data_IF_340454004531
#
_entry.id   IF_340454004531
#
_cell.length_a   1.000
_cell.length_b   1.000
_cell.length_c   1.000
_cell.angle_alpha   90.00
_cell.angle_beta   90.00
_cell.angle_gamma   90.00
#
_symmetry.space_group_name_H-M   'P 1'
#
loop_
_entity.id
_entity.type
_entity.pdbx_description
1 polymer ?
#
# COMPACT_ATOMS: atom_id res chain seq x y z
N UNK A 1 124.20 -10.18 1.72
CA UNK A 1 123.93 -11.94 1.15
C UNK A 1 122.71 -11.87 1.74
N UNK A 2 121.23 -11.63 1.55
CA UNK A 2 120.06 -12.06 1.87
C UNK A 2 120.20 -13.52 1.73
N UNK A 3 119.47 -13.92 2.72
CA UNK A 3 118.74 -15.51 2.56
C UNK A 3 117.21 -14.86 2.57
N UNK A 4 116.56 -15.45 1.61
CA UNK A 4 115.56 -15.70 1.51
C UNK A 4 114.70 -16.94 1.93
N UNK A 5 113.59 -16.86 2.87
CA UNK A 5 112.86 -17.71 3.72
C UNK A 5 112.08 -18.01 2.65
N UNK A 6 112.21 -19.48 2.47
CA UNK A 6 110.98 -20.50 1.73
C UNK A 6 110.23 -20.59 2.00
N UNK A 7 108.62 -19.81 1.58
CA UNK A 7 107.46 -20.17 1.87
C UNK A 7 107.28 -21.59 1.97
N UNK A 8 106.23 -21.83 3.10
CA UNK A 8 105.75 -23.24 3.78
C UNK A 8 105.06 -23.74 2.61
N UNK A 9 105.15 -24.89 1.78
CA UNK A 9 104.80 -25.51 0.82
C UNK A 9 103.53 -26.48 1.61
N UNK A 10 102.61 -25.75 0.62
CA UNK A 10 101.28 -26.83 0.03
C UNK A 10 100.76 -27.72 1.31
N UNK A 11 99.26 -26.92 1.55
CA UNK A 11 98.74 -27.05 2.12
C UNK A 11 98.44 -28.58 1.63
N UNK A 12 98.17 -29.95 2.75
CA UNK A 12 98.33 -31.42 2.55
C UNK A 12 97.05 -31.54 1.99
N UNK A 13 96.78 -31.81 0.73
CA UNK A 13 96.00 -32.65 0.19
C UNK A 13 94.79 -33.55 1.04
N UNK A 14 93.58 -33.27 1.21
CA UNK A 14 92.91 -34.36 1.70
C UNK A 14 92.87 -35.32 1.24
N UNK A 15 93.09 -36.54 1.97
CA UNK A 15 93.23 -38.29 1.36
C UNK A 15 92.07 -37.75 0.40
N UNK A 16 92.07 -38.95 -0.72
CA UNK A 16 90.47 -39.25 -1.12
C UNK A 16 89.69 -39.93 -0.52
N UNK A 17 90.18 -40.55 0.14
CA UNK A 17 88.90 -41.46 1.32
C UNK A 17 87.52 -40.55 1.92
N UNK A 18 89.09 -39.17 2.41
CA UNK A 18 87.92 -38.03 3.12
C UNK A 18 87.32 -36.99 2.42
N UNK A 19 87.88 -36.65 1.33
CA UNK A 19 87.35 -36.17 0.24
C UNK A 19 86.23 -36.57 -0.19
N UNK A 20 86.07 -38.25 -0.95
CA UNK A 20 84.85 -38.66 -1.25
C UNK A 20 83.64 -38.97 -0.37
N UNK A 21 83.95 -39.61 0.98
CA UNK A 21 83.33 -39.24 2.52
C UNK A 21 82.51 -37.99 2.61
N UNK A 22 82.99 -37.04 2.30
CA UNK A 22 82.47 -35.62 2.97
C UNK A 22 81.63 -35.23 1.70
N UNK A 23 82.10 -35.39 0.43
CA UNK A 23 80.96 -35.55 -1.05
C UNK A 23 79.69 -36.21 -0.16
N UNK A 24 80.10 -37.58 0.02
CA UNK A 24 78.74 -38.63 0.01
C UNK A 24 78.00 -38.07 1.21
N UNK A 25 78.47 -37.21 2.66
CA UNK A 25 77.55 -36.95 3.79
C UNK A 25 76.86 -35.64 2.85
N UNK A 26 77.53 -34.80 2.39
CA UNK A 26 77.07 -33.50 1.93
C UNK A 26 75.84 -34.18 0.75
N UNK A 27 75.94 -35.31 -0.04
CA UNK A 27 74.89 -36.10 -1.01
C UNK A 27 74.02 -36.46 -0.46
N UNK A 28 74.12 -37.33 1.08
CA UNK A 28 73.20 -37.63 2.09
C UNK A 28 72.44 -36.47 2.80
N UNK A 29 73.20 -35.39 3.09
CA UNK A 29 72.25 -34.45 4.19
C UNK A 29 71.42 -33.64 2.56
N UNK A 30 71.62 -33.05 1.81
CA UNK A 30 71.19 -32.42 0.51
C UNK A 30 69.60 -33.70 0.22
N UNK A 31 70.31 -35.22 -0.15
CA UNK A 31 69.04 -36.07 -0.18
C UNK A 31 67.72 -35.47 1.20
N UNK A 32 68.62 -36.08 2.56
CA UNK A 32 67.49 -35.62 4.02
C UNK A 32 66.52 -34.36 3.73
N UNK A 33 67.33 -33.03 3.38
CA UNK A 33 66.70 -31.87 3.62
C UNK A 33 65.66 -32.26 2.19
N UNK A 34 66.05 -32.31 0.82
CA UNK A 34 64.59 -32.80 -0.06
C UNK A 34 63.84 -33.65 0.29
N UNK A 35 64.09 -34.81 1.24
CA UNK A 35 63.09 -35.53 1.85
C UNK A 35 62.02 -34.87 2.79
N UNK A 36 62.81 -33.76 3.68
CA UNK A 36 62.07 -33.48 4.17
C UNK A 36 60.95 -31.72 3.82
N UNK A 37 61.32 -31.49 2.52
CA UNK A 37 60.53 -30.37 2.04
C UNK A 37 59.91 -31.13 0.95
N UNK A 38 59.76 -32.66 0.71
CA UNK A 38 58.92 -33.15 0.08
C UNK A 38 57.63 -33.53 0.87
N UNK A 39 57.77 -33.63 2.06
CA UNK A 39 57.18 -34.37 3.21
C UNK A 39 56.37 -32.93 4.32
N UNK A 40 57.37 -31.74 4.14
CA UNK A 40 56.58 -30.65 4.42
C UNK A 40 55.30 -30.29 3.53
N UNK A 41 55.88 -30.28 2.50
CA UNK A 41 55.05 -30.06 1.00
C UNK A 41 53.41 -30.97 0.72
N UNK A 42 54.10 -32.04 1.19
CA UNK A 42 53.02 -33.39 1.16
C UNK A 42 51.82 -32.87 2.48
N UNK A 43 52.33 -32.40 3.69
CA UNK A 43 51.46 -32.07 4.83
C UNK A 43 50.75 -30.54 4.68
N UNK A 44 51.19 -29.64 4.11
CA UNK A 44 51.06 -28.79 3.89
C UNK A 44 49.29 -28.61 2.95
N UNK A 45 49.63 -29.43 1.95
CA UNK A 45 48.47 -29.79 0.90
C UNK A 45 47.79 -30.59 1.58
N UNK A 46 48.09 -31.61 3.05
CA UNK A 46 47.29 -32.11 3.29
C UNK A 46 45.80 -31.30 4.33
N UNK A 47 46.75 -30.33 4.71
CA UNK A 47 46.52 -29.03 5.92
C UNK A 47 45.00 -28.21 4.54
N UNK A 48 45.78 -28.07 3.87
CA UNK A 48 45.43 -27.17 3.27
C UNK A 48 43.57 -27.60 2.56
N UNK A 49 43.67 -28.81 1.96
CA UNK A 49 42.71 -29.49 1.63
C UNK A 49 41.70 -29.66 2.95
N UNK A 50 42.15 -30.20 3.95
CA UNK A 50 41.11 -30.22 4.87
C UNK A 50 40.30 -28.75 5.76
N UNK A 51 41.46 -27.92 5.44
CA UNK A 51 41.07 -26.34 5.58
C UNK A 51 40.04 -26.15 4.74
N UNK A 52 40.12 -26.30 3.39
CA UNK A 52 39.26 -25.91 2.37
C UNK A 52 37.62 -26.80 2.48
N UNK A 53 37.74 -27.93 2.78
CA UNK A 53 36.75 -28.62 3.11
C UNK A 53 36.00 -28.27 4.38
N UNK A 54 36.19 -28.22 5.39
CA UNK A 54 35.96 -27.42 6.88
C UNK A 54 35.57 -25.86 6.46
N UNK A 55 36.09 -25.39 5.82
CA UNK A 55 35.44 -23.95 5.28
C UNK A 55 34.30 -23.33 4.16
N UNK A 56 34.05 -25.03 3.37
CA UNK A 56 33.40 -25.33 2.79
C UNK A 56 31.52 -25.74 3.37
N UNK A 57 32.25 -26.91 4.24
CA UNK A 57 31.14 -27.05 5.27
C UNK A 57 30.64 -25.89 6.29
N UNK A 58 31.54 -24.98 6.56
CA UNK A 58 31.20 -24.18 7.52
C UNK A 58 30.23 -22.75 6.49
N UNK A 59 30.74 -22.59 5.52
CA UNK A 59 29.52 -21.74 4.42
C UNK A 59 29.17 -22.11 4.12
N UNK A 60 28.78 -23.86 3.79
CA UNK A 60 27.26 -24.08 3.27
C UNK A 60 26.33 -24.26 4.46
N UNK A 61 26.66 -24.79 5.16
CA UNK A 61 25.40 -24.31 6.71
C UNK A 61 25.32 -22.75 6.90
N UNK A 62 25.89 -21.58 6.64
CA UNK A 62 25.68 -20.65 6.90
C UNK A 62 24.96 -20.10 5.67
N UNK A 63 25.04 -20.54 4.96
CA UNK A 63 24.12 -20.30 3.79
C UNK A 63 22.71 -20.78 3.35
N UNK A 64 23.01 -21.97 3.92
CA UNK A 64 21.83 -22.98 4.01
C UNK A 64 20.63 -22.75 4.98
N UNK A 65 21.25 -21.87 6.18
CA UNK A 65 20.35 -20.95 6.90
C UNK A 65 19.92 -19.68 6.76
N UNK A 66 21.01 -19.06 5.88
CA UNK A 66 20.26 -17.58 5.27
C UNK A 66 19.26 -17.67 4.28
N UNK A 67 19.28 -18.86 3.43
CA UNK A 67 18.57 -19.38 2.04
C UNK A 67 17.18 -19.26 2.89
N UNK A 68 17.24 -20.29 4.06
CA UNK A 68 16.00 -20.57 4.98
C UNK A 68 15.69 -19.42 4.96
N UNK A 69 16.37 -18.42 5.90
CA UNK A 69 15.87 -17.31 6.39
C UNK A 69 15.14 -16.13 5.28
N UNK A 70 15.62 -16.17 3.82
CA UNK A 70 15.11 -15.64 2.88
C UNK A 70 13.57 -15.78 2.31
N UNK A 71 13.56 -17.16 2.55
CA UNK A 71 12.39 -17.64 1.91
C UNK A 71 11.53 -17.36 3.13
N UNK A 72 11.67 -17.88 3.96
CA UNK A 72 10.55 -16.77 5.19
C UNK A 72 10.33 -15.24 5.12
N UNK A 73 11.37 -14.31 4.81
CA UNK A 73 10.92 -13.32 4.34
C UNK A 73 9.70 -13.10 3.28
N UNK A 74 10.22 -13.50 2.38
CA UNK A 74 9.40 -13.86 0.87
C UNK A 74 8.61 -14.28 1.30
N UNK A 75 7.98 -15.18 2.00
CA UNK A 75 6.68 -15.82 2.28
C UNK A 75 5.93 -14.63 3.51
N UNK A 76 6.71 -13.63 4.45
CA UNK A 76 6.05 -12.35 5.23
C UNK A 76 5.46 -11.26 4.11
N UNK A 77 6.63 -11.17 3.37
CA UNK A 77 6.43 -10.11 2.04
C UNK A 77 5.28 -10.28 1.45
N UNK A 78 5.07 -11.27 0.70
CA UNK A 78 3.89 -11.87 -0.10
C UNK A 78 2.74 -11.97 0.84
N UNK A 79 2.61 -12.76 2.25
CA UNK A 79 1.41 -12.59 3.27
C UNK A 79 0.96 -10.89 2.91
N UNK A 80 1.87 -10.00 3.43
CA UNK A 80 1.87 -8.32 3.82
C UNK A 80 1.20 -7.95 2.54
N UNK A 81 1.89 -8.13 1.31
CA UNK A 81 1.39 -7.66 0.10
C UNK A 81 -0.33 -8.11 -0.38
N UNK A 82 -0.54 -9.66 0.11
CA UNK A 82 -1.61 -9.78 -0.65
C UNK A 82 -2.94 -9.49 0.48
N UNK A 83 -2.50 -9.00 1.63
CA UNK A 83 -3.50 -8.47 2.65
C UNK A 83 -3.83 -6.45 2.40
N UNK A 84 -2.35 -6.09 1.75
CA UNK A 84 -2.36 -4.78 1.41
C UNK A 84 -3.33 -4.69 0.05
N UNK A 85 -2.71 -5.25 -1.17
CA UNK A 85 -4.03 -5.80 -2.30
C UNK A 85 -5.60 -5.46 -1.74
N UNK A 86 -5.80 -6.62 -1.02
CA UNK A 86 -7.46 -6.71 -0.36
C UNK A 86 -7.70 -5.55 0.35
N UNK A 87 -7.42 -4.53 1.16
CA UNK A 87 -7.25 -3.47 1.76
C UNK A 87 -7.85 -2.23 0.55
N UNK A 88 -6.98 -2.07 -0.31
CA UNK A 88 -6.94 -1.15 -1.38
C UNK A 88 -7.86 -1.61 -2.27
N UNK A 89 -8.38 -2.95 -2.49
CA UNK A 89 -9.07 -2.87 -3.10
C UNK A 89 -10.56 -2.78 -2.90
N UNK A 90 -10.88 -3.20 -1.01
CA UNK A 90 -11.83 -2.72 -0.30
C UNK A 90 -12.22 -0.76 -0.36
N UNK A 91 -11.05 -0.38 -0.06
CA UNK A 91 -10.81 1.11 0.31
C UNK A 91 -11.68 1.24 -1.20
N UNK A 92 -10.80 0.95 -2.17
CA UNK A 92 -11.45 1.22 -3.55
C UNK A 92 -13.02 1.27 -4.19
N UNK A 93 -13.27 -0.03 -3.90
CA UNK A 93 -14.76 -0.30 -3.97
C UNK A 93 -15.76 0.66 -2.85
N UNK A 94 -15.43 0.87 -1.50
CA UNK A 94 -15.91 2.03 -0.84
C UNK A 94 -16.35 3.21 -1.05
N UNK A 95 -15.06 3.45 -1.85
CA UNK A 95 -14.74 5.20 -2.43
C UNK A 95 -15.61 4.97 -3.85
N UNK A 96 -15.94 4.01 -4.59
CA UNK A 96 -16.51 4.12 -5.74
C UNK A 96 -18.26 3.82 -5.31
N UNK A 97 -18.78 3.28 -4.82
CA UNK A 97 -20.25 3.24 -3.71
C UNK A 97 -20.28 4.59 -3.59
N UNK A 98 -19.77 5.22 -3.00
CA UNK A 98 -19.64 7.01 -2.26
C UNK A 98 -19.56 7.51 -3.23
N UNK A 99 -18.82 7.71 -4.34
CA UNK A 99 -18.89 8.37 -5.56
C UNK A 99 -20.33 8.06 -6.26
N UNK A 100 -20.81 6.73 -6.19
CA UNK A 100 -22.42 6.49 -6.75
C UNK A 100 -23.24 6.74 -5.83
N UNK A 101 -23.03 7.21 -4.50
CA UNK A 101 -24.42 7.84 -3.79
C UNK A 101 -23.88 9.02 -4.38
N UNK A 102 -23.15 10.01 -4.12
CA UNK A 102 -22.61 11.17 -4.71
C UNK A 102 -23.50 12.21 -5.98
N UNK A 103 -23.41 10.61 -7.07
CA UNK A 103 -24.36 11.23 -8.27
C UNK A 103 -25.45 11.24 -8.16
N UNK A 104 -26.25 10.23 -7.29
CA UNK A 104 -27.35 10.21 -7.18
C UNK A 104 -28.28 11.39 -5.96
N UNK A 105 -27.61 11.57 -5.44
CA UNK A 105 -27.68 12.83 -4.44
C UNK A 105 -27.41 14.39 -5.58
N UNK A 106 -27.29 14.32 -6.25
CA UNK A 106 -26.68 15.24 -7.30
C UNK A 106 -28.21 15.61 -7.67
N UNK A 107 -28.63 14.65 -8.42
CA UNK A 107 -29.80 14.16 -9.18
C UNK A 107 -31.05 14.65 -8.30
N UNK A 108 -31.24 14.35 -6.56
CA UNK A 108 -32.22 14.66 -5.66
C UNK A 108 -31.66 16.34 -5.57
N UNK A 109 -30.39 16.61 -5.35
CA UNK A 109 -30.33 18.29 -5.46
C UNK A 109 -30.96 19.00 -6.65
N UNK A 110 -30.52 18.60 -7.60
CA UNK A 110 -31.95 19.18 -9.30
C UNK A 110 -33.34 19.46 -9.03
N UNK A 111 -33.56 18.50 -8.38
CA UNK A 111 -35.09 18.23 -8.45
C UNK A 111 -35.36 19.21 -7.17
N UNK A 112 -34.58 19.39 -6.35
CA UNK A 112 -35.18 20.08 -5.13
C UNK A 112 -34.96 21.72 -5.35
N UNK A 113 -33.54 21.83 -6.02
CA UNK A 113 -33.82 23.54 -6.57
C UNK A 113 -35.22 23.77 -7.59
N UNK A 114 -35.23 22.39 -8.65
CA UNK A 114 -36.44 22.84 -9.27
C UNK A 114 -37.84 23.16 -8.39
N UNK A 115 -38.08 22.25 -7.37
CA UNK A 115 -38.73 22.63 -6.20
C UNK A 115 -39.13 24.08 -5.84
N UNK A 116 -38.02 24.17 -5.07
CA UNK A 116 -37.90 25.71 -4.60
C UNK A 116 -37.75 27.05 -5.81
N UNK A 117 -37.27 26.45 -6.97
CA UNK A 117 -37.09 27.87 -7.98
C UNK A 117 -38.89 28.13 -8.34
N UNK A 118 -39.77 26.78 -8.50
CA UNK A 118 -40.96 26.37 -9.19
C UNK A 118 -41.64 27.64 -7.86
N UNK A 119 -42.08 27.27 -6.71
CA UNK A 119 -42.46 27.84 -5.60
C UNK A 119 -41.88 29.65 -5.36
N UNK A 120 -40.55 30.00 -5.32
CA UNK A 120 -40.15 30.99 -6.16
C UNK A 120 -40.32 31.85 -7.10
N UNK A 121 -41.23 31.47 -7.90
CA UNK A 121 -42.27 32.24 -8.86
C UNK A 121 -43.48 32.40 -8.91
N UNK A 122 -44.16 31.83 -7.19
CA UNK A 122 -45.49 32.54 -7.46
C UNK A 122 -45.80 34.16 -6.88
N UNK A 123 -46.50 34.71 -7.55
CA UNK A 123 -46.37 36.30 -7.25
C UNK A 123 -47.96 36.41 -6.54
N UNK A 124 -47.68 37.94 -6.27
CA UNK A 124 -49.05 38.54 -5.87
C UNK A 124 -49.68 37.74 -4.34
N UNK A 125 -51.17 37.76 -4.70
CA UNK A 125 -51.44 37.21 -2.86
C UNK A 125 -51.14 35.62 -2.83
N UNK A 126 -50.48 34.98 -3.71
CA UNK A 126 -50.28 33.68 -3.63
C UNK A 126 -48.57 33.47 -3.40
N UNK A 127 -48.26 34.44 -2.98
CA UNK A 127 -46.01 34.55 -2.43
C UNK A 127 -46.89 34.46 -1.19
N UNK A 128 -46.54 33.23 -0.48
CA UNK A 128 -46.96 33.09 1.19
C UNK A 128 -45.78 31.99 1.45
N UNK A 129 -45.42 32.47 2.71
CA UNK A 129 -44.19 31.68 3.12
C UNK A 129 -45.02 30.33 3.32
N UNK A 130 -44.92 29.19 3.39
CA UNK A 130 -45.62 28.08 3.98
C UNK A 130 -44.75 27.05 4.34
N UNK A 131 -45.02 26.33 5.04
CA UNK A 131 -44.05 25.04 5.73
C UNK A 131 -43.02 23.97 4.74
N UNK A 132 -44.49 24.31 3.66
CA UNK A 132 -43.41 23.48 2.87
C UNK A 132 -42.13 23.98 2.31
N UNK A 133 -41.92 25.23 2.06
CA UNK A 133 -40.73 26.61 1.11
C UNK A 133 -39.82 26.57 2.49
N UNK A 134 -40.38 26.05 3.94
CA UNK A 134 -39.15 25.73 5.12
C UNK A 134 -38.14 24.51 5.06
N UNK A 135 -39.10 23.41 4.69
CA UNK A 135 -38.43 22.28 4.71
C UNK A 135 -37.93 22.01 3.35
N UNK A 136 -38.27 22.28 2.33
CA UNK A 136 -37.49 22.53 0.89
C UNK A 136 -35.67 23.08 1.09
N UNK A 137 -36.32 24.35 2.15
CA UNK A 137 -35.12 24.93 1.82
C UNK A 137 -34.01 24.11 3.51
N UNK A 138 -34.32 23.55 4.09
CA UNK A 138 -33.71 22.99 5.26
C UNK A 138 -33.18 21.33 3.89
N UNK A 139 -34.02 21.02 3.24
CA UNK A 139 -33.35 19.96 2.31
C UNK A 139 -32.59 20.05 1.80
N UNK A 140 -32.33 21.35 0.94
CA UNK A 140 -31.06 21.78 0.26
C UNK A 140 -29.64 21.95 0.68
N UNK A 141 -30.03 22.98 2.50
CA UNK A 141 -28.53 23.38 2.96
C UNK A 141 -28.44 21.68 3.59
N UNK A 142 -29.10 20.63 3.85
CA UNK A 142 -28.56 19.68 4.22
C UNK A 142 -27.74 18.10 3.23
N UNK A 143 -28.77 18.73 2.12
CA UNK A 143 -28.13 17.91 0.75
C UNK A 143 -26.16 18.85 0.31
N UNK A 144 -26.62 19.79 0.77
CA UNK A 144 -25.10 20.35 0.53
C UNK A 144 -24.06 19.97 1.41
N UNK A 145 -24.70 19.82 3.00
CA UNK A 145 -23.62 19.71 3.85
C UNK A 145 -23.15 18.07 3.66
N UNK A 146 -24.15 17.54 3.64
CA UNK A 146 -23.75 15.58 3.27
C UNK A 146 -23.08 15.60 1.76
N UNK A 147 -23.60 16.29 0.72
CA UNK A 147 -22.01 16.55 -0.41
C UNK A 147 -20.91 16.50 -0.01
N UNK A 148 -20.93 17.87 0.62
CA UNK A 148 -19.23 18.51 0.97
C UNK A 148 -18.45 17.55 2.15
N UNK A 149 -19.14 16.95 2.74
CA UNK A 149 -18.96 15.96 3.88
C UNK A 149 -18.24 14.61 3.37
N UNK A 150 -18.94 13.78 2.33
CA UNK A 150 -18.86 12.31 1.78
C UNK A 150 -17.81 13.10 0.49
N UNK A 151 -17.49 14.30 -0.06
CA UNK A 151 -16.72 14.60 -0.81
C UNK A 151 -15.44 14.46 -0.44
N UNK A 152 -15.19 15.42 0.94
CA UNK A 152 -13.66 15.15 1.78
C UNK A 152 -13.48 13.65 2.30
N UNK A 153 -14.36 13.09 2.55
CA UNK A 153 -13.75 11.60 2.84
C UNK A 153 -13.63 10.95 1.61
N UNK A 154 -14.41 11.10 0.42
CA UNK A 154 -13.48 10.76 -1.01
C UNK A 154 -12.34 11.17 -1.16
N UNK A 155 -11.97 12.23 -0.96
CA UNK A 155 -10.43 12.99 -1.59
C UNK A 155 -9.75 12.09 -0.18
N UNK A 156 -10.16 12.04 1.41
CA UNK A 156 -9.33 11.73 1.97
C UNK A 156 -8.64 9.88 1.84
N UNK A 157 -9.89 9.43 1.46
CA UNK A 157 -10.03 8.01 0.90
C UNK A 157 -8.62 7.84 -0.19
N UNK A 158 -8.95 9.02 -1.46
CA UNK A 158 -7.94 8.59 -2.81
C UNK A 158 -6.44 8.89 -2.34
N UNK A 159 -6.30 9.89 -1.07
CA UNK A 159 -4.83 10.17 -0.47
C UNK A 159 -4.52 8.72 0.63
N UNK A 160 -4.84 8.04 0.66
CA UNK A 160 -4.83 7.04 1.38
C UNK A 160 -4.14 5.55 0.62
N UNK A 161 -5.36 5.75 -0.68
CA UNK A 161 -5.13 4.84 -1.55
C UNK A 161 -3.59 5.22 -2.74
N UNK A 162 -2.81 6.53 -2.28
CA UNK A 162 -1.89 6.77 -3.12
C UNK A 162 -0.80 6.07 -2.04
N UNK A 163 -0.99 6.18 -0.97
CA UNK A 163 -0.31 5.83 -0.24
C UNK A 163 -0.05 4.44 -0.19
N UNK A 164 -1.12 4.05 -0.17
CA UNK A 164 -0.53 2.47 -0.28
C UNK A 164 -0.48 1.63 -1.25
N UNK A 165 -0.48 2.34 -2.64
CA UNK A 165 0.24 2.66 -3.53
C UNK A 165 1.32 2.11 -3.83
N UNK A 166 2.15 3.38 -3.11
CA UNK A 166 3.33 3.41 -2.83
C UNK A 166 4.05 2.54 -2.01
N UNK A 167 3.46 1.93 -0.70
CA UNK A 167 3.63 0.99 0.45
C UNK A 167 3.87 -0.35 -0.86
N UNK A 168 2.84 -0.60 -1.53
CA UNK A 168 2.70 -2.01 -2.70
C UNK A 168 4.36 -1.95 -3.81
N UNK A 169 4.14 -0.71 -4.01
CA UNK A 169 5.33 -0.25 -4.74
C UNK A 169 6.96 -0.59 -4.32
N UNK A 170 7.19 0.19 -2.80
CA UNK A 170 8.34 -0.67 -2.07
C UNK A 170 8.53 -1.95 -1.77
N UNK A 171 7.23 -2.75 -1.26
CA UNK A 171 6.96 -3.97 -1.22
C UNK A 171 7.25 -5.13 -2.59
N UNK A 172 7.17 -4.31 -3.17
CA UNK A 172 7.57 -5.55 -4.86
C UNK A 172 9.14 -5.17 -4.82
N UNK A 173 10.06 -3.91 -4.75
CA UNK A 173 11.31 -4.36 -4.67
C UNK A 173 12.06 -4.71 -3.85
N UNK A 174 11.82 -4.81 -2.31
CA UNK A 174 12.00 -5.55 -1.47
C UNK A 174 11.75 -6.94 -1.65
N UNK A 175 10.35 -7.72 -2.07
CA UNK A 175 10.33 -8.63 -2.56
C UNK A 175 11.38 -9.66 -4.07
N UNK A 176 11.65 -8.74 -4.82
CA UNK A 176 12.53 -8.74 -5.55
C UNK A 176 13.94 -8.98 -5.40
N UNK A 177 14.70 -7.95 -4.16
CA UNK A 177 15.73 -8.25 -3.77
C UNK A 177 16.40 -9.39 -3.10
N UNK A 178 15.20 -9.65 -1.89
CA UNK A 178 15.29 -10.73 -1.30
C UNK A 178 15.02 -12.24 -1.95
N UNK A 179 14.68 -12.36 -3.20
CA UNK A 179 14.40 -13.02 -4.20
C UNK A 179 15.99 -13.24 -5.24
N UNK A 180 16.44 -12.13 -5.29
CA UNK A 180 17.93 -12.29 -6.18
C UNK A 180 19.13 -12.19 -5.32
N UNK A 181 18.56 -12.08 -3.89
CA UNK A 181 19.99 -12.49 -2.79
C UNK A 181 19.58 -14.09 -2.41
N UNK A 182 18.53 -14.78 -2.68
CA UNK A 182 18.22 -15.87 -2.25
C UNK A 182 18.82 -16.90 -3.52
N UNK A 183 18.65 -15.87 -4.95
CA UNK A 183 19.52 -17.07 -5.74
C UNK A 183 20.69 -17.11 -6.12
N UNK A 184 21.25 -15.76 -5.50
CA UNK A 184 22.50 -15.65 -5.68
C UNK A 184 23.53 -16.58 -4.50
N UNK A 185 22.42 -16.64 -3.23
CA UNK A 185 23.01 -18.01 -2.31
C UNK A 185 22.53 -19.08 -2.85
N UNK A 186 21.69 -19.67 -3.27
CA UNK A 186 21.97 -21.00 -3.95
C UNK A 186 22.42 -21.29 -4.45
N UNK A 187 22.86 -20.60 -5.58
CA UNK A 187 24.65 -20.68 -6.73
C UNK A 187 25.51 -21.02 -5.94
N UNK A 188 26.15 -19.77 -4.67
CA UNK A 188 26.91 -19.80 -4.13
C UNK A 188 27.02 -21.40 -3.26
N UNK A 189 26.01 -21.85 -2.52
CA UNK A 189 25.92 -22.88 -1.95
C UNK A 189 25.70 -24.35 -2.86
N UNK A 190 25.71 -24.00 -4.41
CA UNK A 190 25.69 -25.15 -5.22
C UNK A 190 27.17 -25.10 -5.81
N UNK A 191 28.72 -24.17 -5.27
CA UNK A 191 29.71 -24.43 -5.76
C UNK A 191 30.49 -25.49 -4.73
N UNK A 192 31.25 -25.83 -5.22
CA UNK A 192 32.17 -27.17 -4.61
C UNK A 192 34.16 -26.57 -5.54
N UNK A 193 34.78 -27.37 -4.93
CA UNK A 193 36.40 -27.61 -5.71
C UNK A 193 36.45 -27.59 -6.77
N UNK A 194 35.40 -28.47 -7.24
CA UNK A 194 35.42 -28.74 -8.63
C UNK A 194 35.11 -28.08 -10.39
N UNK A 195 34.03 -27.24 -9.25
CA UNK A 195 33.17 -26.13 -10.33
C UNK A 195 33.92 -25.66 -11.20
N UNK A 196 34.01 -25.26 -12.35
CA UNK A 196 34.45 -24.24 -13.26
C UNK A 196 35.12 -22.78 -13.45
N UNK A 197 34.53 -21.91 -12.42
CA UNK A 197 34.22 -21.04 -11.97
C UNK A 197 35.12 -20.43 -10.76
N UNK A 198 35.53 -21.35 -10.20
CA UNK A 198 36.13 -21.09 -9.10
C UNK A 198 37.67 -20.68 -8.83
N UNK A 199 38.48 -19.16 -8.76
CA UNK A 199 39.85 -18.90 -8.75
C UNK A 199 39.73 -17.68 -7.49
N UNK A 200 41.63 -18.03 -7.65
CA UNK A 200 41.61 -16.88 -6.31
C UNK A 200 41.14 -15.63 -6.32
N UNK A 201 40.38 -15.06 -6.15
CA UNK A 201 40.04 -13.57 -5.60
C UNK A 201 41.23 -13.16 -4.71
N UNK A 202 42.22 -11.81 -5.04
CA UNK A 202 42.40 -11.17 -4.46
C UNK A 202 41.66 -10.04 -3.68
N UNK A 203 41.70 -9.76 -2.29
CA UNK A 203 41.02 -8.52 -1.81
C UNK A 203 39.43 -9.25 -1.64
N UNK A 204 39.41 -10.45 -1.21
CA UNK A 204 37.88 -10.85 -0.87
C UNK A 204 37.06 -10.35 0.31
N UNK A 205 37.89 -9.70 0.87
CA UNK A 205 37.67 -8.88 2.48
C UNK A 205 37.18 -6.87 1.94
N UNK A 206 36.69 -6.68 0.63
CA UNK A 206 37.04 -5.62 0.32
C UNK A 206 35.62 -5.20 0.61
N UNK A 207 35.39 -4.34 0.87
CA UNK A 207 33.86 -3.56 1.39
C UNK A 207 33.76 -2.52 0.43
N UNK A 208 32.23 -2.44 -0.43
CA UNK A 208 31.89 -1.58 -1.56
C UNK A 208 31.88 -0.35 -0.89
N UNK A 209 32.23 0.92 -0.94
CA UNK A 209 31.60 2.28 -0.38
C UNK A 209 30.41 2.10 -0.77
N UNK A 210 29.41 2.40 0.00
CA UNK A 210 27.45 2.38 0.21
C UNK A 210 26.98 1.04 0.17
N UNK A 211 27.78 0.16 0.90
CA UNK A 211 27.68 -1.26 1.13
C UNK A 211 26.63 -1.13 2.69
N UNK A 212 25.77 -2.15 2.83
CA UNK A 212 25.14 -2.13 4.39
C UNK A 212 25.15 -3.80 4.70
N UNK A 213 25.32 -3.40 5.83
CA UNK A 213 25.13 -4.63 6.97
C UNK A 213 24.22 -5.50 7.12
N UNK A 214 23.67 -6.68 6.93
CA UNK A 214 23.14 -7.55 6.98
C UNK A 214 21.78 -7.20 8.12
N UNK A 215 22.00 -6.88 9.39
CA UNK A 215 21.63 -6.93 10.24
C UNK A 215 20.70 -5.19 9.77
N UNK A 216 21.22 -4.24 9.50
CA UNK A 216 20.64 -3.02 8.79
C UNK A 216 19.25 -3.55 7.31
N UNK A 217 20.15 -4.30 6.57
CA UNK A 217 19.02 -4.87 5.42
C UNK A 217 18.25 -5.73 6.08
N UNK A 218 17.53 -6.29 6.96
CA UNK A 218 16.84 -6.78 7.83
C UNK A 218 15.73 -5.96 8.04
N UNK A 219 16.16 -5.17 9.06
CA UNK A 219 15.56 -3.80 9.99
C UNK A 219 14.97 -3.02 8.92
N UNK A 220 15.38 -2.66 7.54
CA UNK A 220 15.04 -1.65 6.66
C UNK A 220 13.46 -2.98 5.94
N UNK A 221 13.89 -3.75 5.96
CA UNK A 221 12.24 -4.90 5.89
C UNK A 221 11.65 -5.02 6.67
N UNK A 222 12.10 -4.95 8.00
CA UNK A 222 11.21 -5.08 9.15
C UNK A 222 9.64 -3.90 9.66
N UNK A 223 10.71 -2.33 9.23
CA UNK A 223 10.31 -1.24 9.07
C UNK A 223 9.42 -1.08 8.03
N UNK A 224 9.53 -1.73 6.70
CA UNK A 224 8.54 -1.59 5.61
C UNK A 224 7.36 -2.11 6.33
N UNK A 225 7.41 -3.36 6.56
CA UNK A 225 6.62 -4.25 6.71
C UNK A 225 5.64 -4.05 7.88
N UNK A 226 6.29 -3.57 9.25
CA UNK A 226 5.41 -2.45 9.66
C UNK A 226 4.32 -1.08 9.69
N UNK A 227 5.38 -0.40 8.34
CA UNK A 227 4.88 0.89 7.79
C UNK A 227 3.66 0.36 6.99
N UNK A 228 3.30 -0.42 6.12
CA UNK A 228 2.52 -1.05 5.47
C UNK A 228 1.39 -1.79 6.32
N UNK A 229 1.83 -1.88 7.42
CA UNK A 229 0.35 -2.59 8.09
C UNK A 229 0.14 -1.49 9.26
N UNK A 230 0.51 -0.42 9.60
CA UNK A 230 0.05 0.82 9.99
C UNK A 230 -1.15 1.36 8.87
N UNK A 231 -0.36 1.74 7.56
CA UNK A 231 -1.03 1.98 6.81
C UNK A 231 -2.28 1.90 6.21
N UNK A 232 -2.26 0.19 6.31
CA UNK A 232 -3.41 -0.62 5.69
C UNK A 232 -4.71 -0.50 7.05
N UNK A 233 -3.92 -0.73 8.17
CA UNK A 233 -5.27 -0.09 9.11
C UNK A 233 -6.26 0.93 9.42
N UNK A 234 -5.44 2.06 8.59
CA UNK A 234 -5.78 3.72 8.36
C UNK A 234 -6.59 3.13 7.70
N UNK A 235 -6.40 2.42 6.39
CA UNK A 235 -6.76 2.78 5.23
C UNK A 235 -8.55 1.39 5.21
N UNK A 236 -8.33 0.41 6.53
CA UNK A 236 -9.62 -0.37 6.79
C UNK A 236 -10.48 0.59 8.15
N UNK A 237 -10.16 1.61 8.58
CA UNK A 237 -11.11 2.58 9.32
C UNK A 237 -11.53 3.11 8.54
N UNK A 238 -10.90 3.66 7.05
CA UNK A 238 -11.46 4.66 6.24
C UNK A 238 -12.64 3.74 5.38
N UNK A 239 -12.39 3.09 5.06
CA UNK A 239 -13.42 2.17 4.18
C UNK A 239 -15.17 2.07 5.19
N UNK A 240 -14.20 1.25 6.57
CA UNK A 240 -15.63 1.82 7.40
C UNK A 240 -16.31 3.03 7.74
N UNK A 241 -15.30 3.92 7.91
CA UNK A 241 -15.74 5.19 8.16
C UNK A 241 -16.85 5.81 6.74
N UNK A 242 -16.39 5.37 5.42
CA UNK A 242 -17.22 5.81 4.81
C UNK A 242 -18.58 5.30 4.42
N UNK A 243 -18.33 3.87 4.60
CA UNK A 243 -19.80 3.31 4.76
C UNK A 243 -20.59 3.49 6.23
N UNK A 244 -20.14 3.85 6.85
CA UNK A 244 -21.21 4.33 8.15
C UNK A 244 -21.68 5.72 7.86
N UNK A 245 -20.49 6.56 7.48
CA UNK A 245 -20.67 8.44 6.16
C UNK A 245 -21.94 8.21 5.53
N UNK A 246 -21.81 6.91 4.43
CA UNK A 246 -23.76 7.13 3.11
C UNK A 246 -24.29 6.40 3.93
N UNK A 247 -24.21 5.54 5.31
CA UNK A 247 -25.36 4.85 5.62
C UNK A 247 -26.13 5.86 6.48
N UNK A 248 -25.65 7.14 7.78
CA UNK A 248 -26.10 8.06 8.23
C UNK A 248 -26.54 9.12 7.01
N UNK A 249 -25.45 9.55 5.70
CA UNK A 249 -26.66 10.51 4.98
C UNK A 249 -28.02 10.02 4.67
N UNK A 250 -27.93 8.36 3.68
CA UNK A 250 -29.22 8.09 3.33
C UNK A 250 -30.26 8.70 4.48
N UNK A 251 -29.88 7.83 5.88
CA UNK A 251 -31.49 8.03 6.89
C UNK A 251 -31.75 9.86 6.68
N UNK A 252 -30.67 10.35 7.10
CA UNK A 252 -31.06 12.27 7.47
C UNK A 252 -31.97 12.03 5.60
N UNK A 253 -31.31 12.18 4.86
CA UNK A 253 -31.86 12.29 3.58
C UNK A 253 -33.83 11.62 3.46
N UNK A 254 -33.78 10.49 3.80
CA UNK A 254 -34.66 9.83 3.74
C UNK A 254 -35.65 10.90 4.83
N UNK A 255 -35.30 10.53 6.34
CA UNK A 255 -36.24 11.62 6.71
C UNK A 255 -36.97 12.84 6.58
N UNK A 256 -35.81 13.74 5.86
CA UNK A 256 -35.84 14.98 5.77
C UNK A 256 -36.89 14.90 4.42
N UNK A 257 -36.75 14.00 3.32
CA UNK A 257 -37.80 13.58 2.24
C UNK A 257 -39.24 13.05 2.95
N UNK A 258 -39.23 12.55 4.06
CA UNK A 258 -40.25 12.31 4.28
C UNK A 258 -41.18 13.36 5.57
N UNK A 259 -40.35 14.55 5.93
CA UNK A 259 -41.00 16.03 6.64
C UNK A 259 -41.61 16.57 5.17
N UNK A 260 -40.72 16.83 4.23
CA UNK A 260 -41.40 17.40 3.06
C UNK A 260 -42.57 17.09 2.44
N UNK A 261 -42.33 15.74 2.62
CA UNK A 261 -43.85 14.78 1.68
C UNK A 261 -44.86 15.05 2.53
N UNK A 262 -44.60 15.23 4.13
CA UNK A 262 -45.50 15.08 5.00
C UNK A 262 -46.17 16.74 4.61
N UNK A 263 -45.28 17.58 4.75
CA UNK A 263 -45.72 19.29 4.84
C UNK A 263 -46.60 19.01 3.24
N UNK A 264 -45.95 19.00 2.45
CA UNK A 264 -46.92 18.78 0.78
C UNK A 264 -48.11 17.62 1.28
N UNK A 265 -48.02 16.99 1.75
CA UNK A 265 -49.68 16.12 1.43
C UNK A 265 -50.58 16.91 2.27
N UNK A 266 -50.40 17.95 3.67
CA UNK A 266 -50.83 18.56 4.10
C UNK A 266 -51.29 20.06 3.27
N UNK A 267 -50.34 20.66 2.72
CA UNK A 267 -50.33 21.82 1.48
C UNK A 267 -51.67 21.27 0.82
N UNK A 268 -51.66 20.35 0.08
CA UNK A 268 -52.11 19.73 -0.82
C UNK A 268 -53.66 19.60 -0.40
N UNK A 269 -53.99 19.14 0.90
CA UNK A 269 -55.56 18.79 1.54
C UNK A 269 -55.84 20.21 1.64
N UNK A 270 -54.93 21.19 2.27
CA UNK A 270 -56.03 22.53 2.41
C UNK A 270 -56.09 23.08 1.67
N UNK A 271 -55.66 23.17 -0.04
CA UNK A 271 -55.93 23.88 -1.07
C UNK A 271 -56.67 23.29 -1.95
N UNK A 272 -57.34 21.99 -1.98
CA UNK A 272 -58.24 20.94 -2.12
C UNK A 272 -59.39 21.72 -1.30
N UNK A 273 -59.09 21.80 0.06
CA UNK A 273 -60.51 22.13 0.75
C UNK A 273 -61.14 23.53 0.63
N UNK A 274 -60.00 24.37 0.42
CA UNK A 274 -60.78 25.63 -0.24
C UNK A 274 -60.85 25.50 -1.16
N UNK A 275 -60.73 24.44 -2.44
CA UNK A 275 -61.27 25.02 -3.35
C UNK A 275 -62.24 24.39 -3.02
N UNK A 276 -63.01 23.32 -2.96
CA UNK A 276 -64.36 22.53 -2.64
C UNK A 276 -65.46 23.99 -2.11
N UNK A 277 -64.26 24.15 -0.97
CA UNK A 277 -65.80 25.57 -0.08
C UNK A 277 -65.68 26.84 -1.07
N UNK A 278 -65.06 27.05 -2.19
CA UNK A 278 -65.04 28.13 -3.04
C UNK A 278 -66.22 27.49 -3.83
N UNK A 279 -65.98 26.76 -4.57
CA UNK A 279 -66.77 25.99 -5.43
C UNK A 279 -68.43 25.80 -5.03
N UNK A 280 -68.37 25.55 -3.52
CA UNK A 280 -70.11 25.19 -3.13
C UNK A 280 -70.04 27.41 -2.65
N UNK A 281 -69.79 27.70 -2.17
CA UNK A 281 -70.17 29.22 -2.12
C UNK A 281 -70.76 29.80 -3.65
N UNK A 282 -70.15 29.40 -4.20
CA UNK A 282 -70.58 29.59 -5.87
C UNK A 282 -71.33 29.24 -6.00
N UNK A 283 -71.38 28.44 -6.16
CA UNK A 283 -72.77 27.50 -6.53
C UNK A 283 -74.06 28.19 -5.51
N UNK A 284 -74.04 27.95 -4.47
CA UNK A 284 -75.14 28.86 -3.50
C UNK A 284 -75.76 30.14 -3.76
N UNK A 285 -74.23 30.92 -4.20
CA UNK A 285 -74.34 32.27 -5.11
C UNK A 285 -75.14 32.10 -6.17
N UNK A 286 -74.74 31.50 -7.25
CA UNK A 286 -75.94 31.09 -8.16
C UNK A 286 -76.98 30.88 -7.84
N UNK A 287 -77.46 30.04 -6.75
CA UNK A 287 -78.66 29.40 -6.47
C UNK A 287 -79.61 30.52 -5.73
N UNK A 288 -78.92 31.88 -5.39
CA UNK A 288 -79.35 33.12 -4.83
C UNK A 288 -79.80 34.01 -5.96
N UNK A 289 -78.76 34.23 -6.69
CA UNK A 289 -78.94 34.96 -8.01
C UNK A 289 -79.82 34.46 -8.82
N UNK A 290 -80.66 33.51 -9.05
CA UNK A 290 -81.49 33.00 -9.72
C UNK A 290 -82.53 32.95 -9.16
N UNK A 291 -82.80 32.88 -7.91
CA UNK A 291 -84.08 32.83 -6.90
C UNK A 291 -84.25 34.44 -7.07
N UNK A 292 -83.53 35.51 -6.57
CA UNK A 292 -83.81 36.44 -6.74
C UNK A 292 -83.77 37.45 -7.67
N UNK A 293 -83.70 37.03 -9.09
CA UNK A 293 -84.26 37.11 -10.51
C UNK A 293 -85.35 36.83 -10.91
N UNK A 294 -85.48 35.22 -10.28
CA UNK A 294 -86.91 35.30 -10.46
C UNK A 294 -88.12 35.67 -9.66
N UNK A 295 -87.92 36.11 -8.48
CA UNK A 295 -88.70 36.71 -7.68
C UNK A 295 -89.11 38.35 -8.50
N UNK A 296 -87.99 38.78 -8.96
CA UNK A 296 -88.20 40.29 -9.91
C UNK A 296 -88.63 39.82 -10.98
N UNK A 297 -88.75 39.09 -12.07
CA UNK A 297 -89.52 38.84 -12.84
C UNK A 297 -91.02 38.48 -12.24
N UNK A 298 -91.60 37.73 -11.37
CA UNK A 298 -92.52 37.24 -11.15
C UNK A 298 -93.35 38.40 -10.28
N UNK A 299 -92.61 39.72 -9.68
CA UNK A 299 -93.07 40.48 -9.18
C UNK A 299 -93.18 42.08 -10.31
N UNK A 300 -92.59 41.96 -11.44
CA UNK A 300 -92.87 42.70 -12.83
C UNK A 300 -93.80 42.77 -13.38
N UNK A 301 -94.29 40.69 -13.75
CA UNK A 301 -95.69 40.72 -14.14
C UNK A 301 -96.85 40.70 -13.19
N UNK A 302 -96.96 41.44 -12.23
CA UNK A 302 -98.16 41.28 -11.65
C UNK A 302 -98.47 43.11 -11.60
N UNK A 303 -97.77 44.08 -12.51
CA UNK A 303 -97.83 45.55 -12.60
C UNK A 303 -98.18 45.95 -14.07
N UNK A 304 -98.36 45.03 -14.97
CA UNK A 304 -99.44 45.58 -15.75
C UNK A 304 -101.02 45.05 -16.05
#
# INVERSE_FOLDING_TARGET
>A
MTTETKEPHEKPFPSWYHQLHTLSRAAEDTRKEANKMRQRGRAIRIQADGLAKFSQLDINNRLSDRINCLRLWYELLEETRANLCDVMKRLSESKTQTDQFLARLADAITVNVECVTYRDTRRGREYVEDPVQDELRKEARMQLEIRTMLQSSIDDALEQLRILTGDLHDLMIQMREKEEARNLDIEQYNRNEKSGQIGFKPFCMREEEGSIDLQTWEDLGRELVAKCRTDMLKGIAMYERLYDEMHQAANRLNDQSDSVAEKLRRRIFEQKTAIRELEYQKSELMRFILLVSWKKNVSGCCMT
#
